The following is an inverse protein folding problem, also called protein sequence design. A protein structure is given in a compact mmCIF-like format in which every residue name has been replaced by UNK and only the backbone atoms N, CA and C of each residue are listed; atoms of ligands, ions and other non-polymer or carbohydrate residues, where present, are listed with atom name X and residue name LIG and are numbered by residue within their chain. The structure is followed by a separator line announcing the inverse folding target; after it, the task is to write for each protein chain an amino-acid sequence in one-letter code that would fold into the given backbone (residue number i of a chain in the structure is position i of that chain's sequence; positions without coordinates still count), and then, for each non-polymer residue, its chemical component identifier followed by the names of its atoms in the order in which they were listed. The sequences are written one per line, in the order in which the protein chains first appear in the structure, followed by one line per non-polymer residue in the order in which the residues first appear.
data_IF_668560600028
#
_entry.id   IF_668560600028
#
_cell.length_a   1.000
_cell.length_b   1.000
_cell.length_c   1.000
_cell.angle_alpha   90.00
_cell.angle_beta   90.00
_cell.angle_gamma   90.00
#
_symmetry.space_group_name_H-M   'P 1'
#
loop_
_entity.id
_entity.type
_entity.pdbx_description
1 polymer ?
#
# COMPACT_ATOMS: atom_id res chain seq x y z
N UNK A 1 -17.37 -1.01 8.09
CA UNK A 1 -16.23 -0.86 8.59
C UNK A 1 -15.14 -0.57 7.80
N UNK A 2 -15.13 1.10 8.09
CA UNK A 2 -13.56 1.46 7.05
C UNK A 2 -12.05 0.50 7.45
N UNK A 3 -11.66 -0.88 6.57
CA UNK A 3 -10.44 -1.07 6.84
C UNK A 3 -9.37 0.12 7.11
N UNK A 4 -9.03 0.48 8.28
CA UNK A 4 -8.28 1.22 8.93
C UNK A 4 -6.57 0.59 8.41
N UNK A 5 -6.01 1.32 7.20
CA UNK A 5 -4.39 1.02 7.11
C UNK A 5 -3.62 0.86 8.63
N UNK A 6 -2.52 0.08 8.35
CA UNK A 6 -2.10 0.11 9.30
C UNK A 6 -0.89 1.66 9.06
N UNK A 7 -0.51 2.09 10.11
CA UNK A 7 0.41 2.98 9.85
C UNK A 7 1.89 3.25 9.61
N UNK A 8 1.94 2.03 9.79
CA UNK A 8 3.33 1.23 8.78
C UNK A 8 3.65 1.09 7.10
N UNK A 9 2.07 1.12 6.41
CA UNK A 9 2.12 1.15 5.18
C UNK A 9 1.81 2.51 4.64
N UNK A 10 1.53 3.52 5.30
CA UNK A 10 1.44 4.65 4.81
C UNK A 10 3.18 5.45 4.90
N UNK A 11 3.47 5.08 5.89
CA UNK A 11 4.66 5.62 6.10
C UNK A 11 5.76 4.82 5.12
N UNK A 12 5.87 3.33 4.90
CA UNK A 12 6.37 2.80 3.47
C UNK A 12 6.01 3.83 1.98
N UNK A 13 4.88 3.91 1.69
CA UNK A 13 4.37 4.63 0.62
C UNK A 13 5.07 5.69 0.85
N UNK A 14 4.76 6.63 1.70
CA UNK A 14 5.16 7.83 1.69
C UNK A 14 6.75 7.78 1.50
N UNK A 15 7.65 7.01 1.75
CA UNK A 15 9.11 6.86 2.21
C UNK A 15 9.34 6.22 1.10
N UNK A 16 9.40 4.99 0.99
CA UNK A 16 9.97 3.67 0.55
C UNK A 16 9.46 3.97 -1.38
N UNK A 17 7.83 4.26 -1.55
CA UNK A 17 7.56 4.52 -2.74
C UNK A 17 7.83 6.18 -2.94
N UNK A 18 8.12 6.81 -2.20
CA UNK A 18 8.28 8.19 -2.65
C UNK A 18 6.90 8.76 -2.87
N UNK A 19 6.15 8.21 -2.54
CA UNK A 19 4.50 8.79 -2.78
C UNK A 19 4.36 10.24 -2.12
N UNK A 20 3.71 11.58 -2.67
CA UNK A 20 2.67 11.89 -1.77
C UNK A 20 1.78 11.62 -1.18
N UNK A 21 1.24 12.54 -0.34
CA UNK A 21 0.40 12.21 0.80
C UNK A 21 -0.93 12.30 0.13
N UNK A 22 -0.63 13.19 -0.54
CA UNK A 22 -2.44 13.36 -1.72
C UNK A 22 -2.91 12.74 -2.81
N UNK A 23 -1.52 11.95 -3.14
CA UNK A 23 -1.87 10.54 -4.22
C UNK A 23 -2.26 9.21 -3.10
N UNK A 24 -1.58 9.35 -2.19
CA UNK A 24 -2.23 8.09 -1.22
C UNK A 24 -3.64 8.14 -0.59
N UNK A 25 -4.21 9.69 -0.14
CA UNK A 25 -5.39 10.39 -0.12
C UNK A 25 -6.45 9.98 -1.27
N UNK A 26 -5.82 10.28 -2.50
CA UNK A 26 -6.65 10.10 -3.32
C UNK A 26 -7.22 8.26 -4.03
N UNK A 27 -5.95 7.80 -3.67
CA UNK A 27 -5.94 6.08 -3.94
C UNK A 27 -6.82 5.21 -2.97
N UNK A 28 -6.63 5.71 -1.31
CA UNK A 28 -7.45 5.41 -0.14
C UNK A 28 -8.70 5.86 -0.88
N UNK A 29 -9.19 7.23 -1.08
CA UNK A 29 -10.74 7.27 -1.63
C UNK A 29 -11.40 6.59 -2.52
N UNK A 30 -10.62 6.12 -3.18
CA UNK A 30 -10.97 5.09 -4.58
C UNK A 30 -11.06 4.11 -3.80
N UNK A 31 -10.03 3.46 -3.09
CA UNK A 31 -10.25 2.00 -2.78
C UNK A 31 -11.73 2.05 -1.93
N UNK A 32 -12.64 2.82 -1.34
CA UNK A 32 -13.37 2.81 -0.44
C UNK A 32 -14.34 2.51 -1.33
N UNK A 33 -14.50 3.24 -2.56
CA UNK A 33 -15.45 3.01 -3.66
C UNK A 33 -15.46 1.72 -4.51
N UNK A 34 -14.75 1.69 -4.49
CA UNK A 34 -14.23 0.23 -5.57
C UNK A 34 -13.61 -1.01 -5.02
N UNK A 35 -13.70 -1.65 -3.84
CA UNK A 35 -13.22 -2.87 -3.11
C UNK A 35 -12.49 -3.35 -3.93
N UNK A 36 -11.42 -2.79 -4.12
CA UNK A 36 -10.48 -3.35 -4.75
C UNK A 36 -9.27 -3.82 -3.50
N UNK A 37 -8.38 -3.68 -4.58
CA UNK A 37 -6.58 -3.89 -3.63
C UNK A 37 -6.11 -2.74 -3.77
N UNK A 38 -5.34 -1.88 -2.65
CA UNK A 38 -4.52 -0.27 -2.76
C UNK A 38 -4.02 -0.67 -3.60
N UNK A 39 -3.09 -1.82 -3.14
CA UNK A 39 -1.35 -1.92 -4.51
C UNK A 39 -1.97 -1.66 -6.10
N UNK A 40 -3.20 -2.23 -6.58
CA UNK A 40 -3.58 -2.59 -8.01
C UNK A 40 -4.39 -1.37 -8.61
N UNK A 41 -5.06 -0.43 -7.30
CA UNK A 41 -5.23 1.31 -7.65
C UNK A 41 -3.96 1.66 -7.57
N UNK A 42 -3.23 1.76 -7.04
CA UNK A 42 -1.96 3.08 -7.02
C UNK A 42 -1.30 2.65 -8.43
N UNK A 43 -1.42 1.42 -8.96
CA UNK A 43 -1.02 0.79 -10.28
C UNK A 43 -1.70 1.50 -11.42
N UNK A 44 -3.10 1.38 -11.09
CA UNK A 44 -3.86 1.59 -12.57
C UNK A 44 -4.15 2.83 -12.63
N UNK A 45 -3.99 3.57 -11.44
CA UNK A 45 -4.15 5.44 -11.48
C UNK A 45 -2.49 5.58 -12.16
N UNK A 46 -1.20 5.08 -12.41
CA UNK A 46 0.01 5.32 -12.50
C UNK A 46 0.88 6.00 -11.67
N UNK A 47 0.42 5.69 -10.18
CA UNK A 47 0.84 6.43 -9.09
C UNK A 47 2.08 5.71 -8.55
N UNK A 48 2.16 4.30 -9.47
CA UNK A 48 3.47 3.13 -8.54
C UNK A 48 3.84 2.77 -10.00
N UNK A 49 5.03 2.29 -10.09
CA UNK A 49 5.62 1.70 -11.45
C UNK A 49 4.88 -0.03 -10.65
N UNK A 50 5.19 -1.31 -12.40
CA UNK A 50 5.11 -2.52 -11.34
C UNK A 50 6.53 -3.31 -10.96
N UNK A 51 7.47 -2.46 -11.06
CA UNK A 51 8.32 -2.55 -9.66
C UNK A 51 7.87 -1.99 -8.39
N UNK A 52 7.62 -1.20 -8.13
CA UNK A 52 7.34 -0.60 -6.60
C UNK A 52 5.86 -1.38 -6.67
N UNK A 53 4.76 -2.30 -7.09
CA UNK A 53 3.67 -2.58 -7.34
C UNK A 53 4.62 -3.55 -6.59
N UNK A 54 5.27 -4.52 -6.94
CA UNK A 54 5.79 -6.02 -6.53
C UNK A 54 6.42 -5.47 -5.49
N UNK A 55 7.26 -5.07 -4.73
CA UNK A 55 7.70 -4.30 -4.11
C UNK A 55 7.21 -4.13 -2.53
N UNK A 56 5.36 -3.77 -3.09
CA UNK A 56 4.62 -3.41 -2.38
C UNK A 56 3.78 -4.81 -1.60
N UNK A 57 3.25 -5.53 -2.78
CA UNK A 57 2.64 -7.12 -2.06
C UNK A 57 3.51 -7.37 -1.79
N UNK A 58 5.40 -7.72 -2.20
CA UNK A 58 6.45 -8.47 -1.06
C UNK A 58 5.95 -7.73 0.44
N UNK A 59 6.36 -6.85 0.28
CA UNK A 59 6.22 -5.90 1.98
C UNK A 59 4.41 -6.20 2.74
N UNK A 60 3.45 -6.57 2.25
CA UNK A 60 2.40 -6.76 2.72
C UNK A 60 2.20 -7.87 3.13
N UNK A 61 2.93 -8.85 2.55
CA UNK A 61 3.33 -10.45 2.91
C UNK A 61 4.10 -10.71 3.99
N UNK A 62 5.05 -9.80 3.57
CA UNK A 62 5.84 -9.94 4.81
C UNK A 62 5.89 -9.37 6.36
N UNK A 63 4.65 -8.20 6.26
CA UNK A 63 4.25 -6.91 6.77
C UNK A 63 3.17 -8.38 7.69
N UNK A 64 2.23 -8.94 7.01
CA UNK A 64 1.66 -10.13 7.28
C UNK A 64 2.30 -11.06 8.40
N UNK A 65 3.24 -11.44 7.72
CA UNK A 65 4.30 -12.47 8.30
C UNK A 65 4.67 -12.42 9.61
N UNK A 66 4.78 -11.06 10.03
CA UNK A 66 5.69 -10.81 11.30
C UNK A 66 4.57 -11.86 12.55
N UNK A 67 4.69 -12.77 12.52
CA UNK A 67 4.60 -13.72 13.73
C UNK A 67 5.60 -14.63 13.85
N UNK A 68 6.82 -15.38 13.21
CA UNK A 68 7.52 -16.24 13.22
C UNK A 68 9.07 -16.15 12.26
N UNK A 69 9.90 -15.21 13.38
CA UNK A 69 11.43 -15.39 13.40
C UNK A 69 12.15 -14.88 14.40
N UNK A 70 11.47 -15.37 15.81
CA UNK A 70 12.08 -15.33 17.24
C UNK A 70 12.92 -16.57 17.14
N UNK A 71 14.24 -16.63 16.84
CA UNK A 71 15.13 -17.10 17.32
C UNK A 71 16.46 -16.79 18.09
#
# INVERSE_FOLDING_TARGET
MTMRYSPQLLHYLERDLALPPESIAMALRQWQQQQGSLPIILWQYGLISLEQLDSLFEWLDASRGDRQFEH
#
